data_IF_261227706885
#
_entry.id   IF_261227706885
#
_cell.length_a   1.000
_cell.length_b   1.000
_cell.length_c   1.000
_cell.angle_alpha   90.00
_cell.angle_beta   90.00
_cell.angle_gamma   90.00
#
_symmetry.space_group_name_H-M   'P 1'
#
loop_
_entity.id
_entity.type
_entity.pdbx_description
1 polymer ?
#
# COMPACT_ATOMS: atom_id res chain seq x y z
N UNK A 1 3.76 -13.34 0.22
CA UNK A 1 3.52 -12.18 -0.02
C UNK A 1 4.12 -11.98 -1.29
N UNK A 2 2.20 -11.12 -2.68
CA UNK A 2 3.31 -10.80 -3.67
C UNK A 2 3.48 -9.53 -3.93
N UNK A 3 4.41 -9.11 -4.05
CA UNK A 3 4.94 -8.15 -5.07
C UNK A 3 3.95 -7.48 -5.89
N UNK A 4 3.37 -6.58 -6.10
CA UNK A 4 2.85 -6.54 -7.65
C UNK A 4 3.56 -5.61 -8.15
N UNK A 5 3.85 -4.97 -7.85
CA UNK A 5 4.64 -3.14 -8.08
C UNK A 5 5.93 -2.48 -7.55
N UNK A 6 6.93 -2.56 -7.77
CA UNK A 6 7.93 -1.70 -7.20
C UNK A 6 8.05 -0.07 -7.79
N UNK A 7 7.69 1.16 -7.89
CA UNK A 7 8.21 2.51 -8.17
C UNK A 7 9.22 3.25 -7.15
N UNK A 8 9.36 4.38 -7.90
CA UNK A 8 10.66 5.31 -6.71
C UNK A 8 10.18 6.03 -6.05
N UNK A 9 10.73 6.27 -5.08
CA UNK A 9 9.87 6.93 -4.57
C UNK A 9 9.29 8.72 -4.58
N UNK A 10 10.07 8.97 -5.75
CA UNK A 10 9.63 10.72 -6.26
C UNK A 10 8.34 10.53 -6.89
N UNK A 11 7.56 9.02 -7.48
CA UNK A 11 6.50 8.94 -7.88
C UNK A 11 5.43 8.77 -6.93
N UNK A 12 5.79 8.25 -5.88
CA UNK A 12 4.74 7.98 -4.84
C UNK A 12 3.50 8.67 -4.54
N UNK A 13 3.85 10.23 -4.47
CA UNK A 13 2.87 11.56 -3.81
C UNK A 13 2.05 11.40 -5.11
N UNK A 14 1.98 11.48 -6.07
CA UNK A 14 1.41 11.08 -7.46
C UNK A 14 -0.07 10.22 -7.63
N UNK A 15 0.85 8.87 -6.70
CA UNK A 15 0.32 7.23 -7.05
C UNK A 15 -0.59 7.42 -5.83
N UNK A 16 -0.31 8.14 -4.26
CA UNK A 16 -1.46 7.80 -3.27
C UNK A 16 -2.37 9.32 -3.20
N UNK A 17 -2.11 9.76 -4.09
CA UNK A 17 -3.21 10.78 -4.42
C UNK A 17 -4.25 10.65 -6.09
N UNK A 18 -3.70 9.50 -6.67
CA UNK A 18 -4.81 8.89 -7.54
C UNK A 18 -5.42 8.00 -6.61
N UNK A 19 -4.90 6.87 -6.14
CA UNK A 19 -5.13 6.16 -4.93
C UNK A 19 -6.44 7.02 -4.44
N UNK A 20 -6.68 7.89 -3.77
CA UNK A 20 -6.79 8.57 -2.73
C UNK A 20 -7.96 8.92 -3.28
N UNK A 21 -8.14 9.63 -4.78
CA UNK A 21 -8.90 10.34 -5.25
C UNK A 21 -9.45 8.68 -6.54
N UNK A 22 -9.43 7.69 -6.29
CA UNK A 22 -10.21 6.68 -7.26
C UNK A 22 -10.74 5.92 -5.20
N UNK A 23 -9.87 5.61 -4.72
CA UNK A 23 -10.47 4.78 -3.79
C UNK A 23 -10.89 5.13 -2.26
N UNK A 24 -10.65 6.57 -2.31
CA UNK A 24 -10.71 7.41 -1.53
C UNK A 24 -9.72 7.33 -0.12
N UNK A 25 -9.76 7.72 1.28
CA UNK A 25 -8.86 7.96 2.10
C UNK A 25 -8.65 6.35 2.34
N UNK A 26 -7.63 6.22 2.95
CA UNK A 26 -7.08 5.14 3.18
C UNK A 26 -7.26 4.52 4.59
N UNK A 27 -8.10 3.23 4.80
CA UNK A 27 -8.28 2.69 5.69
C UNK A 27 -7.72 2.82 6.95
N UNK A 28 -6.23 2.52 6.99
CA UNK A 28 -4.98 2.48 7.72
C UNK A 28 -4.22 2.59 7.37
N UNK A 29 -2.86 4.11 8.07
CA UNK A 29 -1.91 4.50 8.09
C UNK A 29 -1.18 3.89 9.15
N UNK A 30 -0.38 3.26 8.89
CA UNK A 30 0.78 2.75 10.03
C UNK A 30 2.23 3.14 9.36
N UNK A 31 3.03 3.69 10.76
CA UNK A 31 4.17 4.32 10.60
C UNK A 31 5.10 3.92 11.06
N UNK A 32 6.11 2.74 10.83
CA UNK A 32 6.97 2.65 11.93
C UNK A 32 8.18 2.77 12.08
N UNK A 33 9.03 3.61 13.02
CA UNK A 33 9.83 4.83 13.31
C UNK A 33 11.17 3.63 14.11
N UNK A 34 10.90 2.20 14.02
CA UNK A 34 11.59 1.70 15.24
C UNK A 34 12.50 0.78 14.73
N UNK A 35 13.09 0.87 13.24
CA UNK A 35 14.37 0.76 12.28
C UNK A 35 14.36 0.74 10.79
N UNK A 36 13.25 1.02 9.96
CA UNK A 36 13.33 0.95 9.04
C UNK A 36 11.86 1.92 8.69
N UNK A 37 12.08 2.84 7.93
CA UNK A 37 11.20 4.52 7.78
C UNK A 37 10.38 4.07 6.86
N UNK A 38 9.36 2.86 7.57
CA UNK A 38 8.12 2.00 6.77
C UNK A 38 7.27 2.61 7.13
N UNK A 39 6.57 3.01 5.79
CA UNK A 39 5.02 4.01 5.98
C UNK A 39 4.46 3.55 4.99
N UNK A 40 3.01 3.04 5.49
CA UNK A 40 2.25 1.92 5.16
C UNK A 40 0.97 2.20 5.04
N UNK A 41 0.22 2.68 4.10
CA UNK A 41 -0.80 2.84 3.54
C UNK A 41 -1.89 1.33 3.06
N UNK A 42 -3.28 1.16 3.57
CA UNK A 42 -4.29 0.26 3.33
C UNK A 42 -5.63 0.59 2.89
N UNK A 43 -6.09 0.06 1.99
CA UNK A 43 -6.96 0.41 1.08
C UNK A 43 -7.82 -1.05 0.96
N UNK A 44 -9.00 -0.84 1.39
CA UNK A 44 -10.32 -2.36 0.80
C UNK A 44 -11.04 -1.71 -0.10
N UNK A 45 -11.22 -2.53 -0.90
CA UNK A 45 -11.82 -2.23 -2.42
C UNK A 45 -12.82 -3.02 -2.24
N UNK A 46 -13.48 -3.58 -1.34
CA UNK A 46 -14.51 -5.10 -1.13
C UNK A 46 -13.95 -6.03 -1.95
N UNK A 47 -12.88 -6.25 -2.81
CA UNK A 47 -12.36 -7.43 -3.39
C UNK A 47 -10.95 -7.72 -2.83
N UNK A 48 -9.99 -6.69 -3.38
CA UNK A 48 -9.14 -6.51 -2.58
C UNK A 48 -8.37 -5.92 -1.60
N UNK A 49 -7.53 -6.25 -1.17
CA UNK A 49 -6.86 -4.88 0.08
C UNK A 49 -5.33 -4.81 -0.74
N UNK A 50 -5.79 -3.35 -1.13
CA UNK A 50 -4.56 -2.80 -1.49
C UNK A 50 -3.51 -2.22 -0.28
N UNK A 51 -2.18 -2.55 -0.22
CA UNK A 51 -1.06 -2.25 0.41
C UNK A 51 -0.59 -0.98 0.06
N UNK A 52 -0.06 -0.24 -0.62
CA UNK A 52 1.35 0.59 -0.20
C UNK A 52 1.91 0.89 0.73
N UNK A 53 3.57 0.64 0.66
CA UNK A 53 4.33 0.82 1.64
C UNK A 53 5.62 1.61 1.13
N UNK A 54 5.69 2.71 1.95
CA UNK A 54 7.58 2.92 1.28
C UNK A 54 8.04 2.20 2.25
N UNK A 55 9.15 1.60 1.38
CA UNK A 55 10.50 0.85 2.24
C UNK A 55 11.95 1.49 2.37
N UNK A 56 12.53 1.53 3.52
CA UNK A 56 14.02 2.26 3.34
C UNK A 56 14.86 0.94 3.64
N UNK A 57 15.58 0.48 2.48
CA UNK A 57 16.31 -1.13 2.69
C UNK A 57 18.06 -0.12 2.54
N UNK A 58 18.59 -0.29 3.18
CA UNK A 58 20.18 -0.18 3.26
C UNK A 58 20.57 1.13 2.60
N UNK A 59 19.37 2.06 2.86
CA UNK A 59 19.53 3.76 1.89
C UNK A 59 19.07 4.32 0.63
N UNK A 60 18.09 3.27 0.51
CA UNK A 60 17.69 2.98 -0.70
C UNK A 60 16.00 3.11 -0.46
N UNK A 61 15.35 4.04 -0.77
CA UNK A 61 13.62 4.17 -0.69
C UNK A 61 13.15 3.62 -1.72
N UNK A 62 12.67 2.74 -1.54
CA UNK A 62 11.41 1.89 -2.69
C UNK A 62 10.26 2.04 -2.73
N UNK A 63 8.92 2.25 -3.08
CA UNK A 63 7.44 2.34 -2.93
C UNK A 63 7.25 1.15 -3.22
N UNK A 64 6.83 0.50 -2.39
CA UNK A 64 6.10 -1.26 -2.80
C UNK A 64 4.98 -1.10 -2.85
N UNK A 65 3.95 -1.20 -3.47
CA UNK A 65 2.64 -1.73 -4.42
C UNK A 65 2.36 -3.31 -3.93
N UNK A 66 1.62 -3.62 -3.26
CA UNK A 66 0.89 -5.05 -2.64
C UNK A 66 -0.57 -4.66 -2.32
N UNK A 67 -0.48 -5.91 -3.59
CA UNK A 67 -2.64 -6.36 -3.14
C UNK A 67 -2.28 -7.63 -2.89
N UNK A 68 -3.23 -8.27 -2.42
CA UNK A 68 -3.63 -9.17 -1.73
C UNK A 68 -5.72 -9.58 -2.21
N UNK A 69 -5.71 -10.44 -2.26
CA UNK A 69 -6.91 -11.00 -2.30
C UNK A 69 -7.86 -11.16 -0.98
N UNK A 70 -8.80 -10.11 -1.03
CA UNK A 70 -9.44 -10.02 0.61
C UNK A 70 -10.11 -12.07 0.48
N UNK A 71 -9.89 -12.30 1.31
CA UNK A 71 -10.27 -13.78 1.61
C UNK A 71 -11.61 -13.47 1.49
N UNK A 72 -12.26 -12.31 1.84
CA UNK A 72 -13.83 -12.22 1.78
C UNK A 72 -14.54 -12.10 0.76
N UNK A 73 -14.41 -13.52 0.23
CA UNK A 73 -15.30 -13.55 -1.04
C UNK A 73 -16.90 -13.13 -0.38
N UNK A 74 -17.10 -12.48 -1.31
CA UNK A 74 -19.32 -11.82 -1.31
C UNK A 74 -19.87 -13.34 -1.71
N UNK A 75 -19.09 -14.38 -1.95
CA UNK A 75 -20.00 -15.49 -2.21
C UNK A 75 -20.07 -16.48 -0.99
N UNK A 76 -19.42 -16.08 0.41
CA UNK A 76 -19.98 -16.94 2.16
C UNK A 76 -21.09 -16.24 2.36
N UNK A 77 -22.02 -16.95 1.26
CA UNK A 77 -23.47 -16.89 1.52
C UNK A 77 -24.42 -15.93 2.86
#
# INVERSE_FOLDING_TARGET
MHLAYEFRIYDMTEFLEGLRARLGPPLSTSFDDDTCNDQDWVWNTGDDLITAGKQDFSGKQAFLISHRPSGLRPETL
#
